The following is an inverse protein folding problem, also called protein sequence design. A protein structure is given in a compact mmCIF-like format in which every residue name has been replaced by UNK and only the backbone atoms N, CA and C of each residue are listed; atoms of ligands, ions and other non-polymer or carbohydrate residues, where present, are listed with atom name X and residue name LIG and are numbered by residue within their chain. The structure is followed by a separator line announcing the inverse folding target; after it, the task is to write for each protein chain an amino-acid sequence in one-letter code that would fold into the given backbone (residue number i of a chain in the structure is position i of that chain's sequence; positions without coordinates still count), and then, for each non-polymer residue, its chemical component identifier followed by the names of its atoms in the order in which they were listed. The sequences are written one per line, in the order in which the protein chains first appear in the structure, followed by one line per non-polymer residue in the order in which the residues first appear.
data_IF_970530197982
#
_entry.id   IF_970530197982
#
_cell.length_a   1.000
_cell.length_b   1.000
_cell.length_c   1.000
_cell.angle_alpha   90.00
_cell.angle_beta   90.00
_cell.angle_gamma   90.00
#
_symmetry.space_group_name_H-M   'P 1'
#
loop_
_entity.id
_entity.type
_entity.pdbx_description
1 polymer ?
2 non-polymer ?
3 non-polymer ?
4 water ?
#
# COMPACT_ATOMS: atom_id res chain seq x y z
N UNK A 10 -15.88 10.94 -0.24
CA UNK A 10 -15.24 10.56 1.05
C UNK A 10 -14.69 9.14 1.08
N UNK A 11 -13.48 9.07 1.61
CA UNK A 11 -12.78 7.82 1.84
C UNK A 11 -13.47 7.20 3.05
N UNK A 12 -13.86 5.92 2.96
CA UNK A 12 -14.59 5.35 4.09
C UNK A 12 -13.73 5.14 5.35
N UNK A 13 -14.43 5.16 6.49
CA UNK A 13 -13.83 4.94 7.79
C UNK A 13 -13.56 3.43 7.83
N UNK A 14 -12.74 3.00 8.79
CA UNK A 14 -12.47 1.56 8.93
C UNK A 14 -13.70 0.86 9.46
N UNK A 15 -13.85 -0.42 9.12
CA UNK A 15 -15.01 -1.21 9.60
C UNK A 15 -14.75 -1.96 10.89
N UNK A 16 -13.51 -1.95 11.38
CA UNK A 16 -13.18 -2.66 12.61
C UNK A 16 -13.44 -1.81 13.85
N UNK A 17 -13.28 -2.42 15.04
CA UNK A 17 -13.61 -1.80 16.32
C UNK A 17 -12.64 -0.73 16.82
N UNK A 18 -11.43 -0.69 16.30
CA UNK A 18 -10.41 0.23 16.80
C UNK A 18 -10.54 1.56 16.07
N UNK A 19 -10.37 2.63 16.82
CA UNK A 19 -10.18 3.96 16.23
C UNK A 19 -8.81 3.98 15.55
N UNK A 20 -8.66 4.82 14.54
CA UNK A 20 -7.43 4.87 13.74
C UNK A 20 -6.70 6.22 13.81
N UNK A 21 -5.37 6.11 13.93
CA UNK A 21 -4.46 7.24 13.94
C UNK A 21 -3.56 7.20 12.72
N UNK A 22 -2.92 8.32 12.42
CA UNK A 22 -2.00 8.40 11.33
C UNK A 22 -0.89 9.40 11.60
N UNK A 23 0.32 9.06 11.13
CA UNK A 23 1.47 9.96 11.15
C UNK A 23 2.47 9.60 10.03
N UNK A 24 3.45 10.47 9.82
CA UNK A 24 4.53 10.25 8.86
C UNK A 24 5.87 10.05 9.58
N UNK A 25 6.71 9.18 9.01
CA UNK A 25 8.05 8.90 9.54
C UNK A 25 9.06 8.90 8.40
N UNK A 26 10.12 9.71 8.55
CA UNK A 26 11.22 9.73 7.59
C UNK A 26 12.54 9.54 8.33
N UNK A 27 13.18 8.39 8.10
CA UNK A 27 14.47 8.11 8.73
C UNK A 27 15.35 7.15 7.94
N UNK A 28 16.60 7.51 7.63
CA UNK A 28 17.13 8.90 7.82
C UNK A 28 16.45 9.93 6.88
N UNK A 29 16.95 11.17 6.93
CA UNK A 29 16.51 12.28 6.07
C UNK A 29 16.90 12.22 4.58
N UNK A 30 17.72 11.24 4.18
CA UNK A 30 18.34 11.27 2.83
C UNK A 30 17.41 10.59 1.84
N UNK A 31 17.79 10.65 0.56
CA UNK A 31 17.08 9.89 -0.48
C UNK A 31 17.22 8.36 -0.37
N UNK A 32 18.15 7.88 0.46
CA UNK A 32 18.28 6.46 0.79
C UNK A 32 17.62 6.06 2.12
N UNK A 33 17.08 7.04 2.82
CA UNK A 33 16.30 6.77 4.00
C UNK A 33 14.94 6.13 3.70
N UNK A 34 14.24 5.79 4.77
CA UNK A 34 12.87 5.29 4.72
C UNK A 34 11.92 6.46 4.94
N UNK A 35 10.90 6.53 4.08
CA UNK A 35 9.76 7.44 4.21
C UNK A 35 8.51 6.58 4.21
N UNK A 36 7.70 6.70 5.24
CA UNK A 36 6.45 5.95 5.30
C UNK A 36 5.38 6.75 6.00
N UNK A 37 4.14 6.44 5.64
CA UNK A 37 2.95 6.89 6.35
C UNK A 37 2.44 5.73 7.16
N UNK A 38 2.24 6.00 8.45
CA UNK A 38 1.87 4.96 9.40
C UNK A 38 0.39 5.12 9.73
N UNK A 39 -0.34 4.02 9.67
CA UNK A 39 -1.71 3.93 10.19
C UNK A 39 -1.69 2.91 11.31
N UNK A 40 -2.35 3.24 12.42
CA UNK A 40 -2.25 2.46 13.63
C UNK A 40 -3.50 2.58 14.51
N UNK A 41 -3.77 1.56 15.34
CA UNK A 41 -4.89 1.68 16.27
C UNK A 41 -4.62 2.81 17.25
N UNK A 42 -5.58 3.71 17.42
CA UNK A 42 -5.35 4.93 18.20
C UNK A 42 -6.06 4.93 19.54
N UNK A 43 -5.44 5.60 20.50
CA UNK A 43 -6.03 5.81 21.81
C UNK A 43 -7.17 6.82 21.70
N UNK A 44 -6.88 7.95 21.07
CA UNK A 44 -7.83 9.07 20.93
C UNK A 44 -8.61 9.05 19.61
N UNK A 45 -9.81 9.63 19.68
CA UNK A 45 -10.65 9.84 18.50
C UNK A 45 -11.13 11.31 18.31
N UNK A 46 -10.55 12.26 19.03
CA UNK A 46 -10.91 13.69 18.94
C UNK A 46 -9.87 14.54 18.20
N UNK A 47 -8.97 13.89 17.46
CA UNK A 47 -7.97 14.63 16.71
C UNK A 47 -8.53 15.10 15.38
N UNK A 48 -7.82 16.04 14.76
CA UNK A 48 -8.08 16.44 13.39
C UNK A 48 -7.83 15.29 12.45
N UNK A 49 -8.70 15.15 11.45
CA UNK A 49 -8.50 14.18 10.36
C UNK A 49 -7.22 14.51 9.57
N UNK A 50 -6.75 13.51 8.83
CA UNK A 50 -5.45 13.53 8.16
C UNK A 50 -5.59 14.09 6.73
N UNK A 51 -4.75 15.06 6.39
CA UNK A 51 -4.75 15.68 5.07
C UNK A 51 -4.25 14.63 4.05
N UNK A 52 -5.07 14.41 3.02
CA UNK A 52 -4.94 13.25 2.13
C UNK A 52 -3.71 13.33 1.23
N UNK A 53 -3.55 14.48 0.58
CA UNK A 53 -2.40 14.76 -0.30
C UNK A 53 -1.78 16.07 0.25
N UNK A 54 -0.71 15.95 1.05
CA UNK A 54 -0.20 17.06 1.90
C UNK A 54 0.67 18.16 1.31
N UNK A 55 1.13 18.02 0.08
CA UNK A 55 2.00 19.03 -0.54
C UNK A 55 1.62 19.22 -2.00
N UNK A 56 1.77 20.46 -2.45
CA UNK A 56 1.45 20.85 -3.83
C UNK A 56 2.22 20.06 -4.88
N UNK A 57 3.46 19.71 -4.54
CA UNK A 57 4.34 19.05 -5.47
C UNK A 57 3.80 17.65 -5.85
N UNK A 58 3.02 17.01 -4.98
CA UNK A 58 2.35 15.77 -5.38
C UNK A 58 1.38 16.01 -6.54
N UNK A 59 0.67 17.12 -6.55
CA UNK A 59 -0.25 17.43 -7.67
C UNK A 59 0.54 17.71 -8.95
N UNK A 60 1.63 18.44 -8.81
CA UNK A 60 2.53 18.66 -9.93
C UNK A 60 3.02 17.35 -10.54
N UNK A 61 3.46 16.44 -9.68
CA UNK A 61 3.81 15.08 -10.06
C UNK A 61 2.69 14.32 -10.74
N UNK A 62 1.51 14.26 -10.12
CA UNK A 62 0.35 13.61 -10.74
C UNK A 62 0.09 14.18 -12.15
N UNK A 63 0.26 15.49 -12.34
CA UNK A 63 -0.01 16.06 -13.66
C UNK A 63 0.90 15.45 -14.75
N UNK A 64 2.16 15.18 -14.40
CA UNK A 64 3.10 14.54 -15.32
C UNK A 64 2.69 13.08 -15.59
N UNK A 65 2.28 12.39 -14.54
CA UNK A 65 1.84 10.99 -14.66
C UNK A 65 0.62 10.87 -15.56
N UNK A 66 -0.30 11.82 -15.43
CA UNK A 66 -1.49 11.85 -16.28
C UNK A 66 -1.17 12.36 -17.68
N UNK A 67 0.05 12.86 -17.89
CA UNK A 67 0.50 13.30 -19.21
C UNK A 67 -0.21 14.54 -19.65
N UNK A 68 -0.76 15.28 -18.68
CA UNK A 68 -1.53 16.49 -18.95
C UNK A 68 -0.58 17.66 -18.92
N UNK A 69 -1.12 18.78 -19.36
CA UNK A 69 -0.48 20.07 -19.20
C UNK A 69 -0.08 20.26 -17.72
N UNK A 70 1.15 20.71 -17.51
CA UNK A 70 1.69 20.98 -16.16
C UNK A 70 0.78 21.86 -15.25
N UNK A 71 0.20 22.92 -15.84
CA UNK A 71 -0.78 23.81 -15.17
C UNK A 71 -2.01 23.09 -14.58
N UNK A 72 -2.35 21.92 -15.11
CA UNK A 72 -3.40 21.07 -14.51
C UNK A 72 -3.09 20.66 -13.06
N UNK A 73 -1.81 20.60 -12.70
CA UNK A 73 -1.39 20.36 -11.31
C UNK A 73 -2.07 21.26 -10.29
N UNK A 74 -2.02 22.57 -10.55
CA UNK A 74 -2.72 23.55 -9.71
C UNK A 74 -4.24 23.42 -9.70
N UNK A 75 -4.81 22.94 -10.80
CA UNK A 75 -6.25 22.60 -10.85
C UNK A 75 -6.54 21.35 -9.99
N UNK A 76 -5.71 20.32 -10.10
CA UNK A 76 -5.88 19.13 -9.23
C UNK A 76 -5.78 19.52 -7.75
N UNK A 77 -4.87 20.44 -7.45
CA UNK A 77 -4.66 20.90 -6.10
C UNK A 77 -5.87 21.67 -5.59
N UNK A 78 -6.38 22.61 -6.39
CA UNK A 78 -7.63 23.27 -6.07
C UNK A 78 -8.72 22.22 -5.74
N UNK A 79 -8.87 21.20 -6.59
CA UNK A 79 -9.98 20.24 -6.48
C UNK A 79 -9.83 19.30 -5.31
N UNK A 80 -8.60 18.87 -5.04
CA UNK A 80 -8.33 17.84 -4.04
C UNK A 80 -7.41 18.23 -2.88
N UNK A 81 -6.84 19.43 -2.89
CA UNK A 81 -5.84 19.84 -1.89
C UNK A 81 -6.30 20.04 -0.45
N UNK A 82 -7.61 20.11 -0.25
CA UNK A 82 -8.23 20.28 1.07
C UNK A 82 -8.88 19.00 1.63
N UNK A 83 -8.93 17.94 0.83
CA UNK A 83 -9.52 16.67 1.26
C UNK A 83 -8.75 15.99 2.38
N UNK A 84 -9.50 15.40 3.29
CA UNK A 84 -8.92 14.64 4.38
C UNK A 84 -9.30 13.19 4.23
N UNK A 85 -8.64 12.36 5.04
CA UNK A 85 -8.92 10.94 5.12
C UNK A 85 -9.20 10.65 6.61
N UNK A 86 -10.20 9.78 6.92
CA UNK A 86 -10.64 9.63 8.32
C UNK A 86 -9.68 8.85 9.25
N UNK A 87 -8.52 9.45 9.51
CA UNK A 87 -7.55 8.97 10.50
C UNK A 87 -7.12 10.14 11.40
N UNK A 88 -7.07 9.89 12.70
CA UNK A 88 -6.74 10.94 13.67
C UNK A 88 -5.24 11.26 13.56
N UNK A 89 -4.95 12.46 13.06
CA UNK A 89 -3.54 12.90 12.83
C UNK A 89 -2.82 12.94 14.17
N UNK A 90 -1.69 12.23 14.24
CA UNK A 90 -0.80 12.22 15.41
C UNK A 90 -1.43 11.76 16.72
N UNK A 91 -2.51 10.99 16.66
CA UNK A 91 -3.13 10.48 17.87
C UNK A 91 -2.16 9.54 18.57
N UNK A 92 -2.19 9.49 19.91
CA UNK A 92 -1.37 8.47 20.55
C UNK A 92 -1.78 7.05 20.15
N UNK A 93 -0.79 6.17 20.14
CA UNK A 93 -1.02 4.75 19.85
C UNK A 93 -1.81 4.13 20.98
N UNK A 94 -2.74 3.26 20.61
CA UNK A 94 -3.54 2.53 21.57
C UNK A 94 -2.63 1.52 22.29
N UNK A 95 -2.43 1.72 23.60
CA UNK A 95 -1.46 0.90 24.30
C UNK A 95 -2.02 -0.46 24.69
N UNK A 96 -1.14 -1.28 25.27
CA UNK A 96 -1.52 -2.50 25.99
C UNK A 96 -1.69 -3.76 25.16
N UNK A 97 -1.36 -3.71 23.87
CA UNK A 97 -1.47 -4.87 22.99
C UNK A 97 -0.44 -4.79 21.86
N UNK A 98 0.08 -5.95 21.46
CA UNK A 98 1.04 -6.06 20.34
C UNK A 98 0.31 -6.30 19.02
N UNK A 99 0.65 -5.47 18.03
CA UNK A 99 -0.07 -5.43 16.76
C UNK A 99 0.74 -6.05 15.63
N UNK A 100 0.11 -6.88 14.77
CA UNK A 100 0.82 -7.31 13.56
C UNK A 100 1.08 -6.13 12.63
N UNK A 101 2.01 -6.34 11.69
CA UNK A 101 2.51 -5.29 10.82
C UNK A 101 2.36 -5.62 9.34
N UNK A 102 1.77 -4.68 8.60
CA UNK A 102 1.69 -4.72 7.16
C UNK A 102 2.61 -3.62 6.64
N UNK A 103 3.42 -3.96 5.64
CA UNK A 103 4.21 -2.97 4.90
C UNK A 103 3.44 -2.89 3.59
N UNK A 104 3.09 -1.67 3.17
CA UNK A 104 2.27 -1.44 1.97
C UNK A 104 3.03 -0.70 0.87
N UNK A 105 2.93 -1.22 -0.35
CA UNK A 105 3.60 -0.66 -1.53
C UNK A 105 2.66 -0.10 -2.59
N UNK A 106 2.87 1.18 -2.92
CA UNK A 106 2.02 1.90 -3.83
C UNK A 106 2.35 1.60 -5.30
N UNK A 107 1.37 1.86 -6.16
CA UNK A 107 1.54 1.73 -7.61
C UNK A 107 2.38 2.84 -8.25
N UNK A 108 2.57 2.70 -9.55
CA UNK A 108 3.26 3.67 -10.37
C UNK A 108 2.47 4.95 -10.53
N UNK A 109 3.13 6.08 -10.31
CA UNK A 109 2.48 7.38 -10.33
C UNK A 109 1.68 7.70 -9.07
N UNK A 110 1.66 6.76 -8.11
CA UNK A 110 1.03 6.99 -6.80
C UNK A 110 2.11 7.47 -5.82
N UNK A 111 1.81 7.47 -4.53
CA UNK A 111 2.77 7.78 -3.46
C UNK A 111 2.12 7.32 -2.15
N UNK A 112 2.74 7.61 -1.00
CA UNK A 112 2.39 6.89 0.25
C UNK A 112 0.96 7.03 0.82
N UNK A 113 0.30 8.13 0.45
CA UNK A 113 -0.94 8.57 1.10
C UNK A 113 -2.22 8.08 0.38
N UNK A 114 -2.05 7.52 -0.81
CA UNK A 114 -3.17 7.25 -1.71
C UNK A 114 -3.84 5.89 -1.56
N UNK A 115 -3.48 5.19 -0.50
CA UNK A 115 -4.12 3.92 -0.19
C UNK A 115 -4.57 3.90 1.27
N UNK A 116 -5.15 5.03 1.69
CA UNK A 116 -5.66 5.20 3.05
C UNK A 116 -6.93 4.39 3.32
N UNK A 117 -7.73 4.12 2.30
CA UNK A 117 -8.94 3.29 2.52
C UNK A 117 -8.52 1.89 3.03
N UNK A 118 -7.52 1.31 2.39
CA UNK A 118 -6.97 0.03 2.80
C UNK A 118 -6.28 0.12 4.18
N UNK A 119 -5.41 1.11 4.34
CA UNK A 119 -4.58 1.27 5.54
C UNK A 119 -5.37 1.55 6.80
N UNK A 120 -6.33 2.47 6.69
CA UNK A 120 -7.28 2.77 7.75
C UNK A 120 -8.09 1.52 8.12
N UNK A 121 -8.57 0.77 7.13
CA UNK A 121 -9.38 -0.40 7.47
C UNK A 121 -8.57 -1.44 8.24
N UNK A 122 -7.34 -1.67 7.79
CA UNK A 122 -6.44 -2.63 8.43
C UNK A 122 -6.20 -2.20 9.88
N UNK A 123 -5.88 -0.92 10.06
CA UNK A 123 -5.65 -0.33 11.39
C UNK A 123 -6.83 -0.51 12.32
N UNK A 124 -8.04 -0.24 11.82
CA UNK A 124 -9.27 -0.39 12.58
C UNK A 124 -9.54 -1.83 13.04
N UNK A 125 -8.93 -2.82 12.38
CA UNK A 125 -8.95 -4.22 12.82
C UNK A 125 -7.77 -4.65 13.71
N UNK A 126 -6.87 -3.71 13.98
CA UNK A 126 -5.78 -3.90 14.93
C UNK A 126 -4.42 -4.20 14.33
N UNK A 127 -4.17 -3.70 13.14
CA UNK A 127 -2.86 -3.77 12.48
C UNK A 127 -2.18 -2.43 12.55
N UNK A 128 -0.85 -2.43 12.57
CA UNK A 128 -0.08 -1.26 12.19
C UNK A 128 0.31 -1.41 10.73
N UNK A 129 0.10 -0.32 9.96
CA UNK A 129 0.34 -0.30 8.54
C UNK A 129 1.40 0.78 8.24
N UNK A 130 2.43 0.39 7.50
CA UNK A 130 3.48 1.28 7.08
C UNK A 130 3.44 1.33 5.56
N UNK A 131 2.92 2.44 5.04
CA UNK A 131 2.80 2.67 3.62
C UNK A 131 4.07 3.41 3.20
N UNK A 132 4.95 2.67 2.53
CA UNK A 132 6.25 3.18 2.08
C UNK A 132 6.05 4.26 1.00
N UNK A 133 6.96 5.22 0.95
CA UNK A 133 7.05 6.08 -0.22
C UNK A 133 8.37 5.70 -0.92
N UNK A 134 8.22 5.17 -2.13
CA UNK A 134 9.35 4.73 -2.89
C UNK A 134 10.14 5.90 -3.48
N UNK A 135 11.45 5.75 -3.49
CA UNK A 135 12.38 6.75 -4.04
C UNK A 135 13.05 6.24 -5.33
N UNK A 136 12.31 5.39 -6.06
CA UNK A 136 12.80 4.77 -7.30
C UNK A 136 12.43 5.57 -8.57
N UNK A 137 11.86 6.76 -8.36
CA UNK A 137 11.21 7.55 -9.41
C UNK A 137 9.95 6.89 -10.01
N UNK A 138 9.31 5.96 -9.28
CA UNK A 138 8.00 5.41 -9.66
C UNK A 138 6.85 6.17 -9.00
N UNK A 139 7.13 6.93 -7.94
CA UNK A 139 6.13 7.81 -7.35
C UNK A 139 5.93 9.01 -8.27
N UNK A 140 4.71 9.58 -8.29
CA UNK A 140 4.48 10.85 -9.01
C UNK A 140 5.46 11.91 -8.50
N UNK A 141 5.60 11.95 -7.17
CA UNK A 141 6.57 12.76 -6.50
C UNK A 141 6.95 12.15 -5.16
N UNK A 142 8.13 12.50 -4.69
CA UNK A 142 8.50 12.27 -3.31
C UNK A 142 9.55 13.31 -2.94
N UNK A 143 9.94 13.34 -1.67
CA UNK A 143 10.94 14.27 -1.23
C UNK A 143 11.83 13.71 -0.13
N UNK A 144 12.90 14.44 0.11
CA UNK A 144 13.89 14.12 1.16
C UNK A 144 14.77 15.35 1.32
N UNK A 145 15.85 15.21 2.08
CA UNK A 145 16.71 16.35 2.37
C UNK A 145 18.12 16.01 1.94
N UNK A 146 18.77 17.03 1.39
CA UNK A 146 20.05 16.87 0.75
C UNK A 146 21.10 16.54 1.79
N UNK A 147 20.95 17.10 2.98
CA UNK A 147 21.88 16.84 4.07
C UNK A 147 21.27 17.26 5.42
N UNK A 148 22.05 17.11 6.49
CA UNK A 148 21.58 17.34 7.87
C UNK A 148 21.00 18.75 8.04
N UNK A 149 21.74 19.75 7.55
CA UNK A 149 21.30 21.16 7.58
C UNK A 149 19.95 21.36 6.90
N UNK A 150 19.83 20.95 5.64
CA UNK A 150 18.56 21.06 4.87
C UNK A 150 17.33 20.45 5.57
N UNK A 151 17.53 19.36 6.30
CA UNK A 151 16.45 18.73 7.07
C UNK A 151 16.02 19.56 8.28
N UNK A 152 16.97 20.22 8.94
CA UNK A 152 16.64 21.15 10.05
C UNK A 152 15.73 22.29 9.62
N UNK A 153 16.20 23.09 8.65
CA UNK A 153 15.38 24.19 8.13
C UNK A 153 14.22 23.73 7.26
N UNK A 154 14.10 22.43 6.99
CA UNK A 154 12.94 21.92 6.24
C UNK A 154 12.96 22.26 4.75
N UNK A 155 14.17 22.35 4.20
CA UNK A 155 14.38 22.65 2.78
C UNK A 155 14.30 21.32 2.01
N UNK A 156 13.11 21.03 1.49
CA UNK A 156 12.83 19.77 0.79
C UNK A 156 13.43 19.74 -0.63
N UNK A 157 13.95 18.58 -1.00
CA UNK A 157 14.33 18.28 -2.36
C UNK A 157 13.30 17.31 -2.92
N UNK A 158 12.71 17.67 -4.07
CA UNK A 158 11.67 16.88 -4.70
C UNK A 158 12.22 16.06 -5.82
N UNK A 159 11.73 14.83 -5.93
CA UNK A 159 12.11 13.87 -6.95
C UNK A 159 10.82 13.44 -7.66
N UNK A 160 10.79 13.61 -8.99
CA UNK A 160 9.56 13.41 -9.76
C UNK A 160 9.61 12.12 -10.55
N UNK A 161 8.43 11.69 -10.99
CA UNK A 161 8.25 10.49 -11.80
C UNK A 161 9.18 10.48 -13.01
N UNK A 162 9.83 9.36 -13.24
CA UNK A 162 10.63 9.14 -14.45
C UNK A 162 9.79 8.54 -15.58
N UNK A 163 9.86 9.18 -16.73
CA UNK A 163 9.29 8.66 -17.98
C UNK A 163 10.32 7.75 -18.67
N UNK A 164 9.90 6.55 -19.02
CA UNK A 164 10.78 5.57 -19.67
C UNK A 164 10.53 5.49 -21.16
N UNK A 165 11.61 5.36 -21.92
CA UNK A 165 11.55 5.00 -23.33
C UNK A 165 11.27 3.50 -23.46
N UNK A 166 10.71 3.11 -24.61
CA UNK A 166 10.37 1.69 -24.87
C UNK A 166 11.56 0.76 -24.55
N UNK A 167 12.77 1.23 -24.87
CA UNK A 167 13.99 0.44 -24.76
C UNK A 167 14.55 0.30 -23.35
N UNK A 168 14.09 1.13 -22.41
CA UNK A 168 14.47 1.03 -20.98
C UNK A 168 13.46 0.23 -20.18
N UNK A 169 12.31 -0.08 -20.76
CA UNK A 169 11.16 -0.55 -19.97
C UNK A 169 11.49 -1.81 -19.17
N UNK A 170 11.94 -2.86 -19.85
CA UNK A 170 12.26 -4.15 -19.18
C UNK A 170 13.27 -3.91 -18.05
N UNK A 171 14.44 -3.40 -18.46
CA UNK A 171 15.55 -3.22 -17.55
C UNK A 171 15.19 -2.30 -16.38
N UNK A 172 14.73 -1.09 -16.66
CA UNK A 172 14.51 -0.12 -15.58
C UNK A 172 13.34 -0.48 -14.67
N UNK A 173 12.27 -1.08 -15.17
CA UNK A 173 11.19 -1.55 -14.27
C UNK A 173 11.68 -2.62 -13.31
N UNK A 174 12.63 -3.43 -13.75
CA UNK A 174 13.17 -4.47 -12.88
C UNK A 174 14.08 -3.84 -11.83
N UNK A 175 14.93 -2.89 -12.21
CA UNK A 175 15.77 -2.19 -11.24
C UNK A 175 14.90 -1.53 -10.17
N UNK A 176 13.78 -1.00 -10.60
CA UNK A 176 12.82 -0.32 -9.75
C UNK A 176 12.10 -1.22 -8.75
N UNK A 177 11.61 -2.37 -9.24
CA UNK A 177 11.01 -3.34 -8.35
C UNK A 177 12.04 -3.84 -7.31
N UNK A 178 13.28 -4.05 -7.71
CA UNK A 178 14.27 -4.50 -6.73
C UNK A 178 14.55 -3.44 -5.69
N UNK A 179 14.68 -2.16 -6.11
CA UNK A 179 14.77 -1.06 -5.14
C UNK A 179 13.56 -1.02 -4.22
N UNK A 180 12.37 -1.17 -4.79
CA UNK A 180 11.16 -1.21 -3.99
C UNK A 180 11.21 -2.32 -2.90
N UNK A 181 11.60 -3.52 -3.29
CA UNK A 181 11.75 -4.60 -2.32
C UNK A 181 12.70 -4.18 -1.20
N UNK A 182 13.86 -3.61 -1.59
CA UNK A 182 14.83 -3.15 -0.61
C UNK A 182 14.27 -2.11 0.33
N UNK A 183 13.48 -1.17 -0.21
CA UNK A 183 12.82 -0.15 0.59
C UNK A 183 11.77 -0.76 1.54
N UNK A 184 11.05 -1.79 1.09
CA UNK A 184 10.15 -2.51 2.00
C UNK A 184 10.86 -3.19 3.14
N UNK A 185 11.96 -3.88 2.85
CA UNK A 185 12.75 -4.56 3.88
C UNK A 185 13.35 -3.56 4.84
N UNK A 186 13.77 -2.41 4.33
CA UNK A 186 14.35 -1.35 5.14
C UNK A 186 13.32 -0.75 6.09
N UNK A 187 12.10 -0.58 5.59
CA UNK A 187 11.00 -0.07 6.40
C UNK A 187 10.72 -1.02 7.55
N UNK A 188 10.58 -2.30 7.23
CA UNK A 188 10.45 -3.36 8.26
C UNK A 188 11.50 -3.24 9.34
N UNK A 189 12.78 -3.24 8.93
CA UNK A 189 13.89 -3.12 9.88
C UNK A 189 13.83 -1.86 10.74
N UNK A 190 13.47 -0.72 10.13
CA UNK A 190 13.26 0.53 10.88
C UNK A 190 12.19 0.37 11.95
N UNK A 191 11.04 -0.18 11.57
CA UNK A 191 9.93 -0.37 12.50
C UNK A 191 10.32 -1.38 13.58
N UNK A 192 10.88 -2.51 13.17
CA UNK A 192 11.36 -3.49 14.17
C UNK A 192 12.38 -2.89 15.15
N UNK A 193 13.27 -2.02 14.67
CA UNK A 193 14.21 -1.30 15.59
C UNK A 193 13.51 -0.36 16.54
N UNK A 194 12.51 0.36 16.01
CA UNK A 194 11.69 1.24 16.83
C UNK A 194 10.97 0.42 17.90
N UNK A 195 10.42 -0.73 17.52
CA UNK A 195 9.81 -1.68 18.47
C UNK A 195 10.78 -2.12 19.57
N UNK A 196 11.99 -2.48 19.17
CA UNK A 196 13.06 -2.84 20.12
C UNK A 196 13.80 -1.64 20.72
N UNK A 197 13.22 -0.45 20.53
CA UNK A 197 13.42 0.72 21.41
C UNK A 197 14.53 1.70 21.02
N UNK A 198 15.14 1.49 19.86
CA UNK A 198 16.20 2.36 19.36
C UNK A 198 15.64 3.78 19.21
N UNK A 199 16.32 4.79 19.81
CA UNK A 199 15.91 6.19 19.53
C UNK A 199 16.08 6.55 18.05
N UNK A 200 15.00 7.07 17.48
CA UNK A 200 14.95 7.49 16.09
C UNK A 200 14.47 8.92 16.15
N UNK A 201 15.26 9.86 15.65
CA UNK A 201 14.82 11.24 15.44
C UNK A 201 14.17 11.39 14.07
N UNK A 202 12.83 11.50 14.05
CA UNK A 202 12.08 11.68 12.81
C UNK A 202 12.60 12.92 12.08
N UNK A 203 12.85 12.80 10.78
CA UNK A 203 13.37 13.94 10.03
C UNK A 203 12.27 14.99 9.79
N UNK A 204 11.02 14.54 9.87
CA UNK A 204 9.88 15.42 9.94
C UNK A 204 9.60 15.76 11.39
N UNK A 205 9.42 17.03 11.66
CA UNK A 205 9.19 17.55 13.00
C UNK A 205 7.69 17.44 13.25
N UNK A 206 7.25 16.25 13.69
CA UNK A 206 5.84 15.99 13.99
C UNK A 206 5.64 15.62 15.45
N UNK A 207 4.52 16.06 16.00
CA UNK A 207 4.24 15.90 17.43
C UNK A 207 3.76 14.46 17.63
N UNK A 208 4.69 13.52 17.60
CA UNK A 208 4.37 12.10 17.72
C UNK A 208 5.63 11.36 18.13
N UNK A 209 5.68 10.94 19.37
CA UNK A 209 6.88 10.35 19.93
C UNK A 209 6.89 8.88 19.53
N UNK A 210 7.95 8.50 18.81
CA UNK A 210 8.10 7.14 18.32
C UNK A 210 8.33 6.11 19.46
N UNK A 211 8.77 6.58 20.61
CA UNK A 211 8.88 5.71 21.81
C UNK A 211 7.58 4.96 22.18
N UNK A 212 6.44 5.56 21.87
CA UNK A 212 5.14 4.87 21.91
C UNK A 212 5.14 3.49 21.29
N UNK A 213 5.79 3.38 20.13
CA UNK A 213 5.84 2.11 19.39
C UNK A 213 6.71 1.01 20.03
N UNK A 214 7.46 1.34 21.08
CA UNK A 214 8.23 0.34 21.80
C UNK A 214 7.30 -0.79 22.27
N UNK A 215 7.80 -2.03 22.18
CA UNK A 215 7.07 -3.26 22.54
C UNK A 215 5.62 -3.40 22.06
N UNK A 216 5.30 -2.75 20.95
CA UNK A 216 3.92 -2.69 20.41
C UNK A 216 3.69 -3.45 19.09
N UNK A 217 4.76 -4.09 18.58
CA UNK A 217 4.69 -4.88 17.36
C UNK A 217 4.76 -6.37 17.73
N UNK A 218 3.89 -7.14 17.08
CA UNK A 218 3.91 -8.59 17.19
C UNK A 218 4.95 -9.03 16.16
N UNK A 219 6.15 -9.33 16.64
CA UNK A 219 7.35 -9.24 15.78
C UNK A 219 7.40 -10.27 14.66
N UNK A 220 6.77 -11.41 14.84
CA UNK A 220 6.73 -12.43 13.78
C UNK A 220 5.53 -12.36 12.82
N UNK A 221 4.54 -11.54 13.14
CA UNK A 221 3.29 -11.46 12.38
C UNK A 221 3.43 -10.29 11.41
N UNK A 222 4.10 -10.57 10.30
CA UNK A 222 4.48 -9.55 9.33
C UNK A 222 4.06 -9.94 7.93
N UNK A 223 3.41 -9.02 7.22
CA UNK A 223 2.99 -9.22 5.85
C UNK A 223 3.27 -8.01 5.00
N UNK A 224 3.31 -8.24 3.70
CA UNK A 224 3.54 -7.17 2.71
C UNK A 224 2.34 -7.19 1.74
N UNK A 225 1.79 -6.00 1.46
CA UNK A 225 0.65 -5.81 0.57
C UNK A 225 0.96 -4.64 -0.38
N UNK A 226 0.40 -4.69 -1.57
CA UNK A 226 0.63 -3.62 -2.53
C UNK A 226 -0.17 -3.80 -3.79
N UNK A 227 -0.36 -2.64 -4.44
CA UNK A 227 -1.20 -2.49 -5.60
C UNK A 227 -0.38 -2.29 -6.87
N UNK A 228 -0.67 -3.14 -7.87
CA UNK A 228 -0.14 -2.98 -9.23
C UNK A 228 1.40 -3.14 -9.25
N UNK A 229 2.15 -2.07 -9.50
CA UNK A 229 3.60 -2.10 -9.29
C UNK A 229 3.92 -2.57 -7.87
N UNK A 230 3.12 -2.12 -6.92
CA UNK A 230 3.22 -2.57 -5.51
C UNK A 230 3.00 -4.06 -5.30
N UNK A 231 2.20 -4.66 -6.19
CA UNK A 231 1.89 -6.08 -6.19
C UNK A 231 3.08 -6.91 -6.66
N UNK A 232 3.78 -6.42 -7.68
CA UNK A 232 5.06 -7.04 -8.09
C UNK A 232 6.05 -6.87 -6.91
N UNK A 233 5.99 -5.72 -6.28
CA UNK A 233 6.85 -5.43 -5.12
C UNK A 233 6.63 -6.46 -4.02
N UNK A 234 5.36 -6.80 -3.74
CA UNK A 234 5.05 -7.86 -2.80
C UNK A 234 5.90 -9.10 -3.12
N UNK A 235 5.84 -9.51 -4.37
CA UNK A 235 6.43 -10.78 -4.80
C UNK A 235 7.96 -10.76 -4.77
N UNK A 236 8.56 -9.66 -5.25
CA UNK A 236 10.00 -9.50 -5.12
C UNK A 236 10.41 -9.54 -3.63
N UNK A 237 9.64 -8.85 -2.80
CA UNK A 237 9.96 -8.63 -1.38
C UNK A 237 9.96 -10.00 -0.65
N UNK A 238 8.91 -10.78 -0.85
CA UNK A 238 8.80 -12.11 -0.31
C UNK A 238 9.97 -12.97 -0.67
N UNK A 239 10.39 -12.92 -1.93
CA UNK A 239 11.48 -13.77 -2.39
C UNK A 239 12.82 -13.41 -1.74
N UNK A 240 12.95 -12.14 -1.37
CA UNK A 240 14.18 -11.61 -0.78
C UNK A 240 14.27 -11.59 0.75
N UNK A 241 13.14 -11.62 1.43
CA UNK A 241 13.10 -11.32 2.87
C UNK A 241 12.11 -12.28 3.51
N UNK A 242 12.64 -13.33 4.13
CA UNK A 242 11.81 -14.35 4.77
C UNK A 242 11.09 -13.84 6.03
N UNK A 243 11.41 -12.62 6.49
CA UNK A 243 10.73 -12.03 7.65
C UNK A 243 9.28 -11.78 7.36
N UNK A 244 8.96 -11.48 6.09
CA UNK A 244 7.59 -11.36 5.63
C UNK A 244 6.98 -12.75 5.49
N UNK A 245 5.90 -13.01 6.20
CA UNK A 245 5.37 -14.36 6.32
C UNK A 245 4.28 -14.70 5.32
N UNK A 246 3.67 -13.68 4.71
CA UNK A 246 2.80 -13.89 3.56
C UNK A 246 2.61 -12.56 2.84
N UNK A 247 2.06 -12.64 1.63
CA UNK A 247 1.82 -11.46 0.81
C UNK A 247 0.45 -11.45 0.16
N UNK A 248 -0.05 -10.26 -0.06
CA UNK A 248 -1.29 -10.02 -0.81
C UNK A 248 -1.02 -9.00 -1.92
N UNK A 249 -1.17 -9.45 -3.17
CA UNK A 249 -0.95 -8.63 -4.32
C UNK A 249 -2.32 -8.19 -4.84
N UNK A 250 -2.53 -6.87 -4.86
CA UNK A 250 -3.80 -6.28 -5.30
C UNK A 250 -3.61 -5.88 -6.73
N UNK A 251 -4.25 -6.60 -7.64
CA UNK A 251 -4.18 -6.37 -9.09
C UNK A 251 -2.71 -6.13 -9.49
N UNK A 252 -1.89 -7.14 -9.23
CA UNK A 252 -0.47 -7.06 -9.54
C UNK A 252 -0.16 -6.83 -11.03
N UNK A 253 0.76 -5.91 -11.30
CA UNK A 253 1.35 -5.72 -12.61
C UNK A 253 2.67 -6.47 -12.59
N UNK A 254 2.73 -7.61 -13.27
CA UNK A 254 3.84 -8.55 -13.12
C UNK A 254 5.09 -8.24 -13.97
N UNK A 255 4.97 -7.32 -14.91
CA UNK A 255 6.06 -7.04 -15.87
C UNK A 255 7.43 -6.75 -15.23
N UNK A 256 7.49 -5.99 -14.12
CA UNK A 256 8.79 -5.70 -13.50
C UNK A 256 9.63 -6.90 -13.03
N UNK A 257 9.00 -8.05 -12.76
CA UNK A 257 9.69 -9.16 -12.13
C UNK A 257 10.67 -9.84 -13.06
N UNK A 258 11.83 -10.19 -12.53
CA UNK A 258 12.79 -11.02 -13.27
C UNK A 258 12.32 -12.46 -13.35
N UNK A 259 12.70 -13.17 -14.41
CA UNK A 259 12.36 -14.61 -14.61
C UNK A 259 12.73 -15.50 -13.43
N UNK A 260 13.77 -15.09 -12.72
CA UNK A 260 14.30 -15.86 -11.62
C UNK A 260 13.40 -15.94 -10.40
N UNK A 261 12.53 -14.95 -10.18
CA UNK A 261 11.81 -14.83 -8.89
C UNK A 261 10.62 -15.79 -8.78
N UNK A 262 10.09 -16.22 -9.92
CA UNK A 262 8.83 -16.95 -9.96
C UNK A 262 8.86 -18.24 -9.17
N UNK A 263 9.97 -18.97 -9.20
CA UNK A 263 10.11 -20.22 -8.45
C UNK A 263 10.62 -20.05 -7.01
N UNK A 264 10.65 -18.81 -6.50
CA UNK A 264 11.44 -18.52 -5.29
C UNK A 264 10.60 -17.81 -4.22
N UNK A 265 9.32 -18.18 -4.09
CA UNK A 265 8.41 -17.50 -3.19
C UNK A 265 7.78 -18.57 -2.28
N UNK A 266 8.50 -18.96 -1.21
CA UNK A 266 7.96 -20.03 -0.37
C UNK A 266 6.71 -19.64 0.43
N UNK A 267 6.53 -18.35 0.70
CA UNK A 267 5.41 -17.86 1.54
C UNK A 267 4.04 -17.86 0.84
N UNK A 268 2.93 -18.00 1.62
CA UNK A 268 1.59 -17.87 1.01
C UNK A 268 1.38 -16.51 0.36
N UNK A 269 0.70 -16.55 -0.78
CA UNK A 269 0.48 -15.41 -1.62
C UNK A 269 -0.95 -15.48 -2.14
N UNK A 270 -1.61 -14.32 -2.11
CA UNK A 270 -3.02 -14.13 -2.44
C UNK A 270 -3.07 -13.06 -3.52
N UNK A 271 -3.64 -13.40 -4.67
CA UNK A 271 -3.89 -12.41 -5.74
C UNK A 271 -5.36 -12.02 -5.67
N UNK A 272 -5.61 -10.72 -5.44
CA UNK A 272 -6.95 -10.12 -5.51
C UNK A 272 -6.92 -9.23 -6.74
N UNK A 273 -7.67 -9.64 -7.77
CA UNK A 273 -7.68 -8.93 -9.06
C UNK A 273 -8.99 -8.19 -9.33
N UNK A 274 -8.91 -7.21 -10.23
CA UNK A 274 -10.09 -6.58 -10.78
C UNK A 274 -10.50 -7.35 -12.03
N UNK A 275 -11.77 -7.24 -12.39
CA UNK A 275 -12.27 -7.87 -13.61
C UNK A 275 -11.67 -7.28 -14.90
N UNK A 276 -11.55 -5.95 -14.96
CA UNK A 276 -11.26 -5.26 -16.24
C UNK A 276 -9.78 -4.98 -16.52
N UNK A 277 -8.92 -5.03 -15.53
CA UNK A 277 -7.51 -4.77 -15.74
C UNK A 277 -6.77 -5.92 -16.39
N UNK A 278 -7.05 -7.14 -15.95
CA UNK A 278 -6.17 -8.28 -16.21
C UNK A 278 -6.19 -8.78 -17.67
N UNK A 279 -5.11 -9.45 -18.03
CA UNK A 279 -4.87 -9.93 -19.39
C UNK A 279 -3.98 -11.17 -19.37
N UNK A 280 -4.07 -12.03 -20.42
CA UNK A 280 -3.33 -13.30 -20.44
C UNK A 280 -1.85 -13.23 -20.03
N UNK A 281 -1.08 -12.30 -20.58
CA UNK A 281 0.36 -12.24 -20.28
C UNK A 281 0.61 -12.07 -18.77
N UNK A 282 -0.16 -11.17 -18.15
CA UNK A 282 -0.12 -10.92 -16.72
C UNK A 282 -0.59 -12.12 -15.90
N UNK A 283 -1.70 -12.75 -16.26
CA UNK A 283 -2.21 -13.95 -15.56
C UNK A 283 -1.25 -15.14 -15.63
N UNK A 284 -0.63 -15.35 -16.79
CA UNK A 284 0.34 -16.42 -16.99
C UNK A 284 1.49 -16.27 -16.01
N UNK A 285 1.95 -15.03 -15.87
CA UNK A 285 2.99 -14.71 -14.90
C UNK A 285 2.57 -15.00 -13.46
N UNK A 286 1.34 -14.65 -13.09
CA UNK A 286 0.83 -15.01 -11.76
C UNK A 286 0.87 -16.53 -11.57
N UNK A 287 0.46 -17.27 -12.59
CA UNK A 287 0.43 -18.74 -12.53
C UNK A 287 1.83 -19.39 -12.45
N UNK A 288 2.89 -18.68 -12.86
CA UNK A 288 4.27 -19.13 -12.69
C UNK A 288 4.73 -19.06 -11.23
N UNK A 289 3.97 -18.36 -10.39
CA UNK A 289 4.23 -18.38 -8.97
C UNK A 289 3.66 -19.62 -8.32
N UNK A 290 2.81 -20.36 -9.02
CA UNK A 290 2.11 -21.52 -8.46
C UNK A 290 3.01 -22.74 -8.56
N UNK A 291 2.80 -23.65 -7.62
CA UNK A 291 3.68 -24.80 -7.39
C UNK A 291 2.99 -25.72 -6.39
N UNK A 292 3.08 -27.05 -6.56
CA UNK A 292 2.23 -27.91 -5.72
C UNK A 292 2.44 -27.75 -4.20
N UNK A 293 3.65 -27.43 -3.80
CA UNK A 293 4.00 -27.27 -2.38
C UNK A 293 3.62 -25.90 -1.76
N UNK A 294 3.18 -24.94 -2.58
CA UNK A 294 2.95 -23.58 -2.12
C UNK A 294 1.49 -23.20 -2.00
N UNK A 295 1.22 -22.27 -1.10
CA UNK A 295 -0.12 -21.79 -0.82
C UNK A 295 -0.40 -20.56 -1.67
N UNK A 296 -1.37 -20.71 -2.57
CA UNK A 296 -1.72 -19.69 -3.54
C UNK A 296 -3.23 -19.59 -3.62
N UNK A 297 -3.74 -18.36 -3.70
CA UNK A 297 -5.17 -18.07 -3.81
C UNK A 297 -5.35 -16.88 -4.77
N UNK A 298 -6.45 -16.89 -5.51
CA UNK A 298 -6.80 -15.87 -6.46
C UNK A 298 -8.31 -15.67 -6.51
N UNK A 299 -8.71 -14.41 -6.51
CA UNK A 299 -10.11 -14.03 -6.70
C UNK A 299 -10.17 -12.78 -7.57
N UNK A 300 -11.33 -12.55 -8.15
CA UNK A 300 -11.55 -11.43 -9.04
C UNK A 300 -12.85 -10.77 -8.65
N UNK A 301 -12.77 -9.47 -8.40
CA UNK A 301 -13.91 -8.67 -7.98
C UNK A 301 -14.75 -8.30 -9.20
N UNK A 302 -16.01 -8.76 -9.24
CA UNK A 302 -16.93 -8.51 -10.35
C UNK A 302 -17.18 -7.04 -10.53
N UNK A 303 -17.14 -6.58 -11.77
CA UNK A 303 -17.45 -5.20 -12.12
C UNK A 303 -16.41 -4.17 -11.70
N UNK A 304 -15.21 -4.62 -11.33
CA UNK A 304 -14.19 -3.73 -10.80
C UNK A 304 -13.15 -3.39 -11.85
N UNK A 305 -12.51 -2.23 -11.63
CA UNK A 305 -11.44 -1.73 -12.48
C UNK A 305 -10.17 -1.60 -11.64
N UNK A 306 -9.04 -1.47 -12.32
CA UNK A 306 -7.72 -1.33 -11.68
C UNK A 306 -7.72 -0.32 -10.50
N UNK A 307 -8.42 0.80 -10.68
CA UNK A 307 -8.44 1.86 -9.69
C UNK A 307 -9.30 1.63 -8.43
N UNK A 308 -10.12 0.56 -8.38
CA UNK A 308 -10.93 0.27 -7.18
C UNK A 308 -10.07 0.03 -5.89
N UNK A 309 -8.78 -0.28 -6.06
CA UNK A 309 -7.90 -0.52 -4.93
C UNK A 309 -7.22 0.73 -4.42
N UNK A 310 -7.41 1.88 -5.08
CA UNK A 310 -6.77 3.12 -4.64
C UNK A 310 -7.76 4.18 -4.27
N UNK A 311 -7.27 5.22 -3.59
CA UNK A 311 -8.17 6.21 -2.96
C UNK A 311 -8.94 7.10 -3.95
N UNK A 312 -8.45 7.27 -5.17
CA UNK A 312 -9.10 8.18 -6.12
C UNK A 312 -10.44 7.62 -6.62
N UNK A 313 -10.70 6.32 -6.38
CA UNK A 313 -12.04 5.74 -6.58
C UNK A 313 -13.10 6.32 -5.65
N UNK A 314 -12.68 7.02 -4.61
CA UNK A 314 -13.59 7.71 -3.70
C UNK A 314 -13.66 9.23 -3.86
N UNK A 315 -12.79 9.80 -4.67
CA UNK A 315 -12.56 11.25 -4.71
C UNK A 315 -13.49 12.05 -5.58
N UNK A 316 -14.24 11.36 -6.43
CA UNK A 316 -15.18 11.98 -7.37
C UNK A 316 -16.52 11.26 -7.37
N UNK A 317 -17.50 11.93 -7.99
CA UNK A 317 -18.83 11.37 -8.25
C UNK A 317 -18.85 10.16 -9.16
N UNK A 318 -19.99 9.45 -9.16
CA UNK A 318 -20.21 8.19 -9.91
C UNK A 318 -20.00 8.32 -11.39
N UNK A 319 -20.52 9.39 -11.97
CA UNK A 319 -20.46 9.57 -13.41
C UNK A 319 -19.04 9.97 -13.88
N UNK A 320 -18.45 11.04 -13.34
CA UNK A 320 -17.08 11.39 -13.79
C UNK A 320 -16.10 10.32 -13.34
N UNK A 321 -16.40 9.68 -12.22
CA UNK A 321 -15.61 8.55 -11.77
C UNK A 321 -15.56 7.41 -12.78
N UNK A 322 -16.73 7.04 -13.31
CA UNK A 322 -16.82 5.98 -14.32
C UNK A 322 -16.12 6.38 -15.61
N UNK A 323 -16.35 7.61 -16.04
CA UNK A 323 -15.70 8.18 -17.23
C UNK A 323 -14.18 8.19 -17.15
N UNK A 324 -13.64 8.63 -16.01
CA UNK A 324 -12.19 8.69 -15.77
C UNK A 324 -11.51 7.34 -15.38
N UNK A 325 -12.28 6.25 -15.42
CA UNK A 325 -11.78 4.91 -15.08
C UNK A 325 -11.33 4.75 -13.62
N UNK A 326 -11.87 5.58 -12.74
CA UNK A 326 -11.67 5.51 -11.29
C UNK A 326 -12.66 4.57 -10.61
N UNK A 327 -13.85 4.44 -11.19
CA UNK A 327 -14.90 3.59 -10.64
C UNK A 327 -15.31 2.56 -11.69
N UNK A 328 -15.72 1.39 -11.23
CA UNK A 328 -16.28 0.37 -12.09
C UNK A 328 -17.79 0.33 -11.99
N UNK A 329 -18.35 -0.73 -12.55
CA UNK A 329 -19.78 -1.03 -12.45
C UNK A 329 -20.19 -1.26 -10.99
N UNK A 330 -19.30 -1.91 -10.26
CA UNK A 330 -19.51 -2.20 -8.86
C UNK A 330 -19.31 -0.93 -8.02
N UNK A 331 -20.06 -0.82 -6.93
CA UNK A 331 -19.84 0.24 -5.95
C UNK A 331 -18.45 0.20 -5.30
N UNK A 332 -17.80 1.34 -5.22
CA UNK A 332 -16.44 1.42 -4.69
C UNK A 332 -16.26 0.98 -3.24
N UNK A 333 -17.26 1.26 -2.39
CA UNK A 333 -17.22 0.78 -1.00
C UNK A 333 -17.46 -0.72 -0.96
N UNK A 334 -18.45 -1.20 -1.72
CA UNK A 334 -18.67 -2.65 -1.87
C UNK A 334 -17.34 -3.33 -2.28
N UNK A 335 -16.71 -2.83 -3.34
CA UNK A 335 -15.49 -3.45 -3.87
C UNK A 335 -14.38 -3.51 -2.83
N UNK A 336 -14.10 -2.37 -2.20
CA UNK A 336 -13.01 -2.31 -1.23
C UNK A 336 -13.32 -3.14 0.03
N UNK A 337 -14.58 -3.17 0.47
CA UNK A 337 -15.00 -4.05 1.58
C UNK A 337 -14.61 -5.50 1.29
N UNK A 338 -14.91 -5.98 0.08
CA UNK A 338 -14.58 -7.34 -0.33
C UNK A 338 -13.07 -7.60 -0.28
N UNK A 339 -12.29 -6.68 -0.85
CA UNK A 339 -10.84 -6.79 -0.88
C UNK A 339 -10.25 -6.77 0.54
N UNK A 340 -10.72 -5.83 1.36
CA UNK A 340 -10.24 -5.69 2.72
C UNK A 340 -10.63 -6.86 3.61
N UNK A 341 -11.89 -7.34 3.53
CA UNK A 341 -12.34 -8.48 4.36
C UNK A 341 -11.65 -9.79 3.99
N UNK A 342 -11.51 -10.05 2.69
CA UNK A 342 -10.79 -11.24 2.19
C UNK A 342 -9.33 -11.22 2.59
N UNK A 343 -8.74 -10.02 2.54
CA UNK A 343 -7.36 -9.79 3.00
C UNK A 343 -7.18 -10.15 4.47
N UNK A 344 -8.09 -9.66 5.30
CA UNK A 344 -8.10 -9.98 6.74
C UNK A 344 -8.16 -11.46 7.06
N UNK A 345 -9.00 -12.19 6.32
CA UNK A 345 -9.14 -13.62 6.57
C UNK A 345 -7.82 -14.34 6.24
N UNK A 346 -7.27 -14.02 5.07
CA UNK A 346 -5.97 -14.54 4.63
C UNK A 346 -4.84 -14.27 5.63
N UNK A 347 -4.74 -13.02 6.06
CA UNK A 347 -3.77 -12.63 7.07
C UNK A 347 -3.97 -13.45 8.36
N UNK A 348 -5.22 -13.62 8.79
CA UNK A 348 -5.50 -14.39 9.99
C UNK A 348 -4.96 -15.81 9.82
N UNK A 349 -5.29 -16.43 8.68
CA UNK A 349 -4.83 -17.78 8.39
C UNK A 349 -3.30 -17.92 8.39
N UNK A 350 -2.61 -16.98 7.77
CA UNK A 350 -1.18 -17.18 7.50
C UNK A 350 -0.24 -16.48 8.46
N UNK A 351 -0.76 -15.53 9.23
CA UNK A 351 -0.03 -14.99 10.39
C UNK A 351 -0.39 -15.65 11.72
N UNK A 352 -1.43 -16.51 11.72
CA UNK A 352 -1.86 -17.19 12.93
C UNK A 352 -2.46 -16.25 13.98
N UNK A 353 -3.30 -15.32 13.53
CA UNK A 353 -3.95 -14.36 14.42
C UNK A 353 -5.16 -15.02 15.11
N UNK A 354 -5.47 -14.56 16.32
CA UNK A 354 -6.60 -15.08 17.14
C UNK A 354 -7.69 -14.00 17.23
N UNK A 355 -8.17 -13.62 16.07
CA UNK A 355 -9.22 -12.62 15.92
C UNK A 355 -10.42 -13.34 15.33
N UNK A 356 -11.39 -12.58 14.84
CA UNK A 356 -12.60 -13.13 14.23
C UNK A 356 -12.64 -12.93 12.69
N UNK A 357 -11.47 -12.74 12.07
CA UNK A 357 -11.41 -12.50 10.61
C UNK A 357 -11.74 -13.75 9.79
N UNK A 358 -11.72 -14.92 10.44
CA UNK A 358 -12.12 -16.17 9.79
C UNK A 358 -13.59 -16.23 9.39
N UNK A 359 -14.42 -15.29 9.89
CA UNK A 359 -15.79 -15.09 9.36
C UNK A 359 -15.80 -14.84 7.84
N UNK A 360 -14.74 -14.23 7.32
CA UNK A 360 -14.63 -13.92 5.89
C UNK A 360 -13.85 -14.95 5.07
N UNK A 361 -13.76 -16.18 5.58
CA UNK A 361 -12.93 -17.23 4.92
C UNK A 361 -13.44 -17.55 3.53
N UNK A 362 -14.76 -17.58 3.40
CA UNK A 362 -15.44 -17.87 2.13
C UNK A 362 -15.05 -16.91 0.99
N UNK A 363 -14.70 -15.68 1.33
CA UNK A 363 -14.23 -14.70 0.34
C UNK A 363 -12.84 -15.00 -0.27
N UNK A 364 -12.01 -15.77 0.44
CA UNK A 364 -10.70 -16.21 -0.07
C UNK A 364 -10.92 -17.19 -1.23
N UNK A 365 -12.01 -17.95 -1.15
CA UNK A 365 -12.43 -18.85 -2.20
C UNK A 365 -13.29 -18.16 -3.27
N UNK A 366 -13.50 -16.85 -3.17
CA UNK A 366 -14.37 -16.12 -4.11
C UNK A 366 -15.84 -16.57 -4.10
N UNK A 367 -16.32 -17.05 -2.94
CA UNK A 367 -17.67 -17.55 -2.76
C UNK A 367 -18.53 -16.41 -2.21
N UNK A 368 -19.05 -15.62 -3.14
CA UNK A 368 -19.82 -14.39 -2.88
C UNK A 368 -20.40 -13.91 -4.22
N UNK A 369 -21.60 -13.33 -4.23
CA UNK A 369 -22.21 -12.90 -5.50
C UNK A 369 -21.37 -11.89 -6.34
N UNK A 370 -20.58 -11.03 -5.68
CA UNK A 370 -19.70 -10.11 -6.40
C UNK A 370 -18.25 -10.60 -6.56
N UNK A 371 -18.01 -11.89 -6.33
CA UNK A 371 -16.68 -12.49 -6.53
C UNK A 371 -16.71 -13.60 -7.56
N UNK A 372 -15.57 -13.73 -8.23
CA UNK A 372 -15.25 -14.82 -9.15
C UNK A 372 -14.08 -15.59 -8.53
N UNK A 373 -14.27 -16.91 -8.27
CA UNK A 373 -13.13 -17.71 -7.86
C UNK A 373 -12.07 -17.69 -8.95
N UNK A 374 -10.82 -17.55 -8.54
CA UNK A 374 -9.74 -17.52 -9.52
C UNK A 374 -9.80 -16.33 -10.45
N UNK A 375 -9.75 -16.60 -11.75
CA UNK A 375 -9.74 -15.54 -12.76
C UNK A 375 -10.74 -15.75 -13.88
N UNK A 376 -11.26 -14.62 -14.38
CA UNK A 376 -12.09 -14.57 -15.59
C UNK A 376 -11.31 -14.67 -16.91
N UNK A 377 -9.99 -14.52 -16.83
CA UNK A 377 -9.12 -14.45 -18.02
C UNK A 377 -8.73 -15.86 -18.45
N UNK A 378 -9.05 -16.17 -19.70
CA UNK A 378 -8.67 -17.43 -20.34
C UNK A 378 -7.24 -17.30 -20.92
N UNK A 379 -6.39 -18.30 -20.64
CA UNK A 379 -4.99 -18.25 -21.08
C UNK A 379 -4.58 -19.46 -21.93
N UNK A 380 -4.69 -19.30 -23.25
CA UNK A 380 -4.17 -20.26 -24.23
C UNK A 380 -4.16 -19.65 -25.64
#
# INVERSE_FOLDING_TARGET
MAAASFGQTKIPRGNGPYSVGCTDLMFDHTNKGTFLRLYYPSQDNDRLDTLWIPNKEYFWGLSKFLGTHWLMGNILRLLFGSMTTPANWNSPLRPGEKYPLVVFSHGLGAFRTLYSAIGIDLASHGFIVAAVEHRDRSASATYYFKDQSAAEIGDKSWLYLRTLKQEEETHIRNEQVRQRAKECSQALSLILDIDHGKPVKNALDLKFDMEQLKDSIDREKIAVIGHSFGGATVIQTLSEDQRFRCGIALDAWMFPLGDEVYSRIPQPLFFINSEYFQYPANIIKMKKCYSPDKERKMITIRGSVHQNFADFTFATGKIIGHMLKLKGDIDSNVAIDLSNKASLAFLQKHLGLHKDFDQWDCLIEGDDENLIPGTNINTTNQHHHHHH
#
